data_IF_451606970198
#
_entry.id   IF_451606970198
#
_cell.length_a   1.000
_cell.length_b   1.000
_cell.length_c   1.000
_cell.angle_alpha   90.00
_cell.angle_beta   90.00
_cell.angle_gamma   90.00
#
_symmetry.space_group_name_H-M   'P 1'
#
loop_
_entity.id
_entity.type
_entity.pdbx_description
1 polymer ?
#
# COMPACT_ATOMS: atom_id res chain seq x y z
N UNK A 1 5.67 -15.57 -58.54
CA UNK A 1 5.98 -15.08 -57.05
C UNK A 1 6.68 -16.06 -56.74
N UNK A 2 7.78 -16.26 -55.96
CA UNK A 2 8.49 -17.17 -55.09
C UNK A 2 7.45 -17.59 -54.62
N UNK A 3 7.48 -18.78 -53.81
CA UNK A 3 6.95 -19.66 -53.05
C UNK A 3 7.47 -18.96 -51.96
N UNK A 4 8.55 -18.77 -51.58
CA UNK A 4 9.31 -18.25 -50.17
C UNK A 4 9.55 -16.71 -50.04
N UNK A 5 8.51 -16.06 -51.32
CA UNK A 5 8.27 -14.59 -50.72
C UNK A 5 7.02 -14.53 -50.19
N UNK A 6 6.07 -15.75 -51.05
CA UNK A 6 4.67 -15.45 -50.42
C UNK A 6 4.46 -15.95 -48.92
N UNK A 7 5.95 -17.14 -48.06
CA UNK A 7 5.72 -17.41 -47.00
C UNK A 7 6.08 -16.73 -46.47
N UNK A 8 7.25 -16.13 -47.08
CA UNK A 8 7.74 -14.57 -45.79
C UNK A 8 6.50 -13.40 -45.18
N UNK A 9 5.63 -13.32 -46.59
CA UNK A 9 4.74 -12.18 -46.08
C UNK A 9 3.77 -12.85 -45.19
N UNK A 10 3.38 -14.32 -45.70
CA UNK A 10 2.39 -14.96 -44.67
C UNK A 10 2.85 -14.82 -43.28
N UNK A 11 4.15 -14.78 -42.99
CA UNK A 11 5.25 -15.19 -41.45
C UNK A 11 4.26 -13.58 -40.77
N UNK A 12 5.11 -12.66 -41.44
CA UNK A 12 4.95 -11.13 -41.22
C UNK A 12 3.77 -10.75 -40.99
N UNK A 13 2.28 -11.22 -41.63
CA UNK A 13 1.06 -11.20 -41.40
C UNK A 13 0.39 -11.50 -40.43
N UNK A 14 1.28 -12.25 -40.10
CA UNK A 14 0.75 -13.57 -38.79
C UNK A 14 1.29 -13.32 -37.21
N UNK A 15 1.86 -12.19 -37.38
CA UNK A 15 3.07 -11.94 -35.90
C UNK A 15 2.09 -10.93 -35.74
N UNK A 16 0.75 -10.08 -35.72
CA UNK A 16 0.23 -9.13 -34.92
C UNK A 16 -0.89 -10.17 -33.84
N UNK A 17 -1.44 -11.64 -34.60
CA UNK A 17 -2.04 -12.16 -34.14
C UNK A 17 -1.40 -12.93 -32.77
N UNK A 18 -0.28 -12.83 -32.32
CA UNK A 18 -0.13 -14.07 -31.15
C UNK A 18 0.41 -13.00 -29.91
N UNK A 19 -0.01 -11.95 -29.70
CA UNK A 19 0.58 -10.67 -28.73
C UNK A 19 -1.20 -10.57 -28.43
N UNK A 20 -1.86 -11.23 -27.80
CA UNK A 20 -3.31 -11.16 -26.96
C UNK A 20 -3.39 -12.13 -25.77
N UNK A 21 -2.03 -12.23 -25.21
CA UNK A 21 -2.45 -13.02 -23.73
C UNK A 21 -2.33 -12.03 -22.48
N UNK A 22 -3.35 -11.56 -22.36
CA UNK A 22 -3.58 -10.59 -21.34
C UNK A 22 -2.17 -10.73 -20.07
N UNK A 23 -1.73 -9.51 -20.07
CA UNK A 23 -1.14 -9.29 -19.04
C UNK A 23 -0.77 -9.48 -17.60
N UNK A 24 0.39 -10.62 -17.38
CA UNK A 24 0.56 -11.17 -16.24
C UNK A 24 1.11 -10.48 -15.78
N UNK A 25 0.91 -9.26 -15.51
CA UNK A 25 1.16 -7.91 -14.60
C UNK A 25 1.22 -8.05 -13.33
N UNK A 26 1.49 -9.11 -12.53
CA UNK A 26 1.57 -9.48 -11.32
C UNK A 26 -0.15 -10.00 -11.06
N UNK A 27 -0.44 -10.79 -9.90
CA UNK A 27 -1.72 -11.06 -9.41
C UNK A 27 -2.31 -10.14 -8.88
N UNK A 28 -1.96 -8.82 -8.77
CA UNK A 28 -2.32 -7.51 -8.61
C UNK A 28 -4.07 -7.29 -8.84
N UNK A 29 -4.88 -8.05 -7.94
CA UNK A 29 -6.48 -7.74 -8.02
C UNK A 29 -7.15 -7.20 -6.82
N UNK A 30 -8.04 -6.18 -7.08
CA UNK A 30 -8.37 -6.24 -5.72
C UNK A 30 -8.87 -7.07 -4.71
N UNK A 31 -8.21 -7.04 -3.44
CA UNK A 31 -8.31 -7.43 -2.07
C UNK A 31 -9.73 -8.17 -1.94
N UNK A 32 -10.60 -9.74 -1.78
CA UNK A 32 -11.62 -10.00 -2.14
C UNK A 32 -12.21 -9.82 -0.48
N UNK A 33 -11.51 -9.98 -0.05
CA UNK A 33 -12.48 -9.80 1.79
C UNK A 33 -11.34 -9.10 2.15
N UNK A 34 -11.51 -8.13 2.89
CA UNK A 34 -10.47 -7.05 4.08
C UNK A 34 -10.57 -7.95 5.53
N UNK A 35 -11.16 -8.59 6.22
CA UNK A 35 -11.79 -9.14 6.92
C UNK A 35 -10.73 -10.69 7.16
N UNK A 36 -10.25 -11.17 6.26
CA UNK A 36 -9.27 -11.98 5.86
C UNK A 36 -8.16 -11.85 7.44
N UNK A 37 -8.06 -13.00 8.26
CA UNK A 37 -6.95 -12.60 9.28
C UNK A 37 -5.37 -12.39 8.69
N UNK A 38 -5.16 -12.92 7.46
CA UNK A 38 -3.58 -12.26 7.01
C UNK A 38 -3.87 -10.92 6.10
N UNK A 39 -4.81 -10.46 6.00
CA UNK A 39 -5.05 -9.05 5.51
C UNK A 39 -4.93 -7.91 6.54
N UNK A 40 -5.46 -8.51 7.82
CA UNK A 40 -5.81 -7.61 8.73
C UNK A 40 -4.57 -7.87 9.38
N UNK A 41 -3.66 -8.56 9.29
CA UNK A 41 -2.40 -8.72 10.04
C UNK A 41 -1.84 -7.93 9.55
N UNK A 42 -1.23 -7.40 8.28
CA UNK A 42 -0.94 -6.74 7.49
C UNK A 42 -1.03 -5.24 7.74
N UNK A 43 -2.00 -5.10 7.57
CA UNK A 43 -2.66 -3.51 7.76
C UNK A 43 -2.11 -3.70 9.35
N UNK A 44 -2.22 -4.13 9.97
CA UNK A 44 -2.17 -3.67 11.77
C UNK A 44 -0.53 -3.86 11.77
N UNK A 45 0.38 -4.44 10.96
CA UNK A 45 1.69 -4.57 11.41
C UNK A 45 2.84 -3.16 10.50
N UNK A 46 1.62 -2.76 9.46
CA UNK A 46 2.33 -1.32 9.13
C UNK A 46 1.67 -0.10 9.93
N UNK A 47 1.04 -0.19 11.07
CA UNK A 47 0.55 0.67 11.65
C UNK A 47 0.58 0.48 13.00
N UNK A 48 1.54 1.84 13.88
CA UNK A 48 1.66 1.92 15.23
C UNK A 48 0.78 3.38 16.11
N UNK A 49 0.49 2.80 17.11
CA UNK A 49 0.32 3.59 17.72
C UNK A 49 0.32 4.13 19.26
N UNK A 50 0.85 5.50 19.68
CA UNK A 50 1.95 5.51 20.37
C UNK A 50 1.05 6.86 21.54
N UNK A 51 1.44 6.64 22.64
CA UNK A 51 1.05 7.74 23.71
C UNK A 51 1.87 8.78 23.54
N UNK A 52 2.06 9.58 23.57
CA UNK A 52 3.02 10.28 23.74
C UNK A 52 2.91 11.94 24.56
N UNK A 53 3.64 12.26 25.32
CA UNK A 53 3.58 13.65 26.01
C UNK A 53 3.73 15.24 25.02
N UNK A 54 3.88 15.98 24.83
CA UNK A 54 3.87 16.98 24.20
C UNK A 54 3.34 18.29 24.68
N UNK A 55 4.00 19.33 24.52
CA UNK A 55 4.12 20.60 24.86
C UNK A 55 3.29 21.46 23.85
N UNK A 56 2.28 22.28 23.93
CA UNK A 56 1.41 22.79 22.55
C UNK A 56 2.09 24.37 22.81
N UNK A 57 2.98 24.96 23.35
CA UNK A 57 3.50 25.68 23.78
C UNK A 57 2.10 26.92 24.53
N UNK A 58 1.10 26.58 24.51
CA UNK A 58 0.58 27.12 26.04
C UNK A 58 1.39 26.45 27.49
N UNK A 59 1.16 27.77 28.11
CA UNK A 59 1.88 27.41 29.35
C UNK A 59 1.60 27.01 30.50
N UNK A 60 1.18 25.89 30.15
CA UNK A 60 0.26 24.98 31.19
C UNK A 60 -0.01 23.56 31.00
N UNK A 61 0.93 22.80 31.71
CA UNK A 61 0.53 21.14 31.76
C UNK A 61 1.02 20.35 30.61
N UNK A 62 2.06 19.68 30.42
CA UNK A 62 2.41 18.86 28.99
C UNK A 62 0.68 18.19 28.91
N UNK A 63 0.27 17.66 27.55
CA UNK A 63 -0.76 17.14 26.94
C UNK A 63 -0.52 15.97 26.71
N UNK A 64 -1.02 14.56 26.55
CA UNK A 64 -1.00 13.48 26.04
C UNK A 64 -1.60 13.43 24.86
N UNK A 65 -0.74 12.72 23.87
CA UNK A 65 -1.63 12.59 22.55
C UNK A 65 -1.89 11.17 22.29
N UNK A 66 -2.12 10.89 21.03
CA UNK A 66 -2.45 9.67 20.93
C UNK A 66 -1.91 9.83 19.01
N UNK A 67 -0.93 9.27 19.07
CA UNK A 67 -0.20 8.84 17.42
C UNK A 67 -0.03 8.02 16.65
N UNK A 68 -0.81 8.42 15.44
CA UNK A 68 -0.35 7.11 14.47
C UNK A 68 0.26 7.43 13.39
N UNK A 69 0.94 6.38 13.82
CA UNK A 69 2.29 6.02 12.70
C UNK A 69 2.01 5.05 11.72
N UNK A 70 2.21 5.29 10.69
CA UNK A 70 2.64 4.49 9.33
C UNK A 70 4.07 4.09 9.18
N UNK A 71 4.58 2.88 9.27
CA UNK A 71 5.95 2.10 9.08
C UNK A 71 6.21 1.45 8.03
N UNK A 72 6.90 1.38 7.22
CA UNK A 72 7.34 0.64 6.17
C UNK A 72 9.03 0.35 6.24
N UNK A 73 8.84 -0.60 6.96
CA UNK A 73 9.94 -1.34 7.32
C UNK A 73 10.89 -1.69 6.20
N UNK A 74 10.49 -2.10 5.16
CA UNK A 74 11.18 -2.06 4.04
C UNK A 74 11.67 -0.96 3.34
N UNK A 75 10.78 0.10 3.72
CA UNK A 75 11.92 1.67 3.26
C UNK A 75 12.48 2.24 4.03
N UNK A 76 12.72 1.58 5.32
CA UNK A 76 12.91 2.90 6.85
C UNK A 76 12.32 3.77 7.08
N UNK A 77 11.37 3.85 6.60
CA UNK A 77 10.75 5.03 6.45
C UNK A 77 9.50 4.93 7.69
N UNK A 78 8.78 5.90 8.11
CA UNK A 78 8.12 6.43 8.86
C UNK A 78 7.14 7.44 8.68
N UNK A 79 5.47 7.14 8.69
CA UNK A 79 4.87 8.63 8.33
C UNK A 79 4.13 8.47 9.83
N UNK A 80 4.35 10.16 10.17
CA UNK A 80 2.78 10.26 10.84
C UNK A 80 1.22 10.43 10.34
N UNK A 81 0.48 10.05 10.80
CA UNK A 81 -0.76 9.74 9.84
C UNK A 81 -1.70 10.48 10.69
N UNK A 82 -2.02 10.64 12.09
CA UNK A 82 -2.21 10.87 12.80
C UNK A 82 -2.31 11.66 14.54
N UNK A 83 -2.45 12.83 14.78
CA UNK A 83 -2.16 12.97 15.92
C UNK A 83 -3.18 13.90 16.60
N UNK A 84 -3.76 13.38 17.75
CA UNK A 84 -5.01 14.07 18.25
C UNK A 84 -4.73 13.97 19.93
N UNK A 85 -5.30 15.18 20.27
CA UNK A 85 -5.09 15.24 22.09
C UNK A 85 -5.66 14.06 23.14
N UNK A 86 -5.20 13.41 24.08
CA UNK A 86 -5.85 12.83 24.47
C UNK A 86 -6.61 13.04 25.87
N UNK A 87 -7.61 13.49 26.12
CA UNK A 87 -8.37 13.74 27.18
C UNK A 87 -8.47 13.18 28.15
N UNK A 88 -7.88 14.11 29.55
CA UNK A 88 -7.95 13.07 30.62
C UNK A 88 -8.65 12.18 30.85
N UNK A 89 -10.00 12.35 30.83
CA UNK A 89 -10.76 11.59 31.46
C UNK A 89 -11.30 10.15 30.84
N UNK A 90 -10.14 9.92 29.67
CA UNK A 90 -10.42 8.40 28.99
C UNK A 90 -9.54 7.56 29.84
N UNK A 91 -9.07 8.10 31.15
CA UNK A 91 -8.12 7.06 31.62
C UNK A 91 -8.58 6.72 33.19
N UNK A 92 -9.80 7.04 33.14
CA UNK A 92 -10.38 7.25 34.63
C UNK A 92 -11.43 6.07 34.48
#
# INVERSE_FOLDING_TARGET
MNKAIFLSLLSILLLPLHTFASERVGDWGPIKDLKDPHVIKIGQLAVNKFVVEADDGSNSTYKMYEAVVWEQLWMKSMNLTSFTPLLKNRFL
#
